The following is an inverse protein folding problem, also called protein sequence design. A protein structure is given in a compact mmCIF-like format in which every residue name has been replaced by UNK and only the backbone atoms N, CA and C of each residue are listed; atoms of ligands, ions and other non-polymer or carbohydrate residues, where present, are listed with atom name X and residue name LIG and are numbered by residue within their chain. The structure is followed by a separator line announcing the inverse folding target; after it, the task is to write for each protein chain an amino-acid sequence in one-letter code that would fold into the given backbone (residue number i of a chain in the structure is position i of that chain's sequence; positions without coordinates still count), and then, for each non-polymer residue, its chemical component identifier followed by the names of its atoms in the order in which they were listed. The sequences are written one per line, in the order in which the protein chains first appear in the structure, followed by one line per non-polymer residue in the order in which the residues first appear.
data_IF_088676880805
#
_entry.id   IF_088676880805
#
_cell.length_a   1.000
_cell.length_b   1.000
_cell.length_c   1.000
_cell.angle_alpha   90.00
_cell.angle_beta   90.00
_cell.angle_gamma   90.00
#
_symmetry.space_group_name_H-M   'P 1'
#
loop_
_entity.id
_entity.type
_entity.pdbx_description
1 polymer ?
#
# COMPACT_ATOMS: atom_id res chain seq x y z
N UNK A 1 9.48 -5.42 -5.50
CA UNK A 1 8.25 -5.77 -4.32
C UNK A 1 7.44 -4.66 -5.25
N UNK A 2 7.44 -3.28 -5.01
CA UNK A 2 6.28 -2.57 -5.30
C UNK A 2 6.11 -2.23 -6.76
N UNK A 3 6.90 -2.42 -7.89
CA UNK A 3 6.32 -2.36 -9.11
C UNK A 3 7.07 -3.52 -10.04
N UNK A 4 7.25 -4.72 -9.16
CA UNK A 4 8.04 -5.61 -9.76
C UNK A 4 8.96 -5.73 -10.90
N UNK A 5 9.98 -4.55 -11.15
CA UNK A 5 11.07 -4.34 -11.86
C UNK A 5 11.88 -3.27 -11.06
N UNK A 6 12.72 -3.52 -11.50
CA UNK A 6 14.49 -2.95 -11.20
C UNK A 6 15.26 -2.08 -12.22
N UNK A 7 15.61 -1.36 -12.59
CA UNK A 7 16.08 -0.59 -13.91
C UNK A 7 17.02 0.47 -13.64
N UNK A 8 18.16 -0.81 -13.29
CA UNK A 8 19.75 0.12 -13.35
C UNK A 8 20.61 0.33 -14.07
N UNK A 9 20.86 2.29 -14.59
CA UNK A 9 21.73 2.31 -15.80
C UNK A 9 23.08 2.48 -14.91
N UNK A 10 24.23 1.74 -15.98
CA UNK A 10 25.46 1.41 -15.66
C UNK A 10 26.71 2.65 -17.00
N UNK A 11 27.18 3.34 -16.46
CA UNK A 11 28.31 4.75 -17.44
C UNK A 11 29.53 4.10 -17.39
N UNK A 12 29.62 2.61 -16.83
CA UNK A 12 31.13 2.55 -16.62
C UNK A 12 31.59 2.92 -15.37
N UNK A 13 31.27 3.73 -14.40
CA UNK A 13 31.73 4.37 -13.36
C UNK A 13 30.56 4.13 -12.24
N UNK A 14 29.40 4.53 -12.50
CA UNK A 14 28.59 4.67 -11.86
C UNK A 14 27.12 4.03 -11.84
N UNK A 15 26.30 3.31 -10.96
CA UNK A 15 24.89 2.89 -11.28
C UNK A 15 23.77 3.89 -10.71
N UNK A 16 22.81 4.24 -11.53
CA UNK A 16 21.94 5.08 -11.68
C UNK A 16 20.88 4.13 -11.68
N UNK A 17 19.84 4.22 -10.56
CA UNK A 17 18.24 3.48 -10.45
C UNK A 17 17.87 4.52 -11.48
N UNK A 18 16.97 3.77 -12.51
CA UNK A 18 15.59 4.14 -13.21
C UNK A 18 14.41 4.35 -12.31
N UNK A 19 13.40 4.99 -12.39
CA UNK A 19 12.35 4.61 -11.92
C UNK A 19 11.24 3.84 -12.95
N UNK A 20 10.97 2.55 -12.55
CA UNK A 20 9.87 1.85 -13.12
C UNK A 20 9.18 2.37 -13.80
N UNK A 21 8.30 3.50 -13.24
CA UNK A 21 7.31 4.46 -13.41
C UNK A 21 7.76 5.47 -15.08
N UNK A 22 9.03 5.49 -14.90
CA UNK A 22 9.65 6.14 -15.84
C UNK A 22 10.92 5.75 -17.15
N UNK A 23 10.18 4.15 -17.01
CA UNK A 23 11.31 3.79 -17.93
C UNK A 23 10.47 2.77 -18.56
N UNK A 24 10.21 2.78 -20.04
CA UNK A 24 9.51 2.53 -21.48
C UNK A 24 10.63 1.05 -22.28
N UNK A 25 10.34 -0.10 -21.54
CA UNK A 25 10.66 -1.19 -22.43
C UNK A 25 10.42 -1.27 -23.75
N UNK A 26 11.32 -0.65 -24.37
CA UNK A 26 11.14 -0.67 -26.01
C UNK A 26 11.61 -2.53 -26.85
N UNK A 27 9.90 -3.26 -27.39
CA UNK A 27 10.71 -4.13 -27.70
C UNK A 27 10.56 -4.61 -29.48
N UNK A 28 11.30 -5.53 -29.76
CA UNK A 28 11.06 -6.00 -31.09
C UNK A 28 10.87 -7.71 -31.01
N UNK A 29 10.93 -8.19 -32.16
CA UNK A 29 10.25 -9.51 -32.80
C UNK A 29 11.25 -10.23 -32.35
N UNK A 30 12.40 -9.71 -32.98
CA UNK A 30 13.44 -10.42 -32.70
C UNK A 30 14.69 -11.15 -31.23
N UNK A 31 14.24 -9.94 -31.15
CA UNK A 31 15.82 -9.75 -29.95
C UNK A 31 14.57 -9.66 -28.33
N UNK A 32 13.11 -9.58 -28.61
CA UNK A 32 12.38 -9.02 -27.76
C UNK A 32 12.12 -7.90 -26.76
N UNK A 33 13.22 -7.71 -26.20
CA UNK A 33 13.72 -6.31 -25.96
C UNK A 33 15.08 -5.55 -26.73
N UNK A 34 14.71 -4.73 -27.23
CA UNK A 34 15.57 -3.60 -28.20
C UNK A 34 16.68 -2.93 -27.54
N UNK A 35 16.23 -2.20 -26.24
CA UNK A 35 16.74 -1.28 -25.58
C UNK A 35 15.21 -0.27 -23.83
N UNK A 36 15.47 0.01 -23.71
CA UNK A 36 14.83 0.80 -22.42
C UNK A 36 15.16 2.41 -23.23
N UNK A 37 13.46 3.32 -22.67
CA UNK A 37 13.59 4.68 -22.82
C UNK A 37 13.31 5.49 -21.62
N UNK A 38 13.82 6.10 -20.77
CA UNK A 38 13.82 6.95 -19.42
C UNK A 38 13.04 8.40 -20.43
N UNK A 39 12.30 8.65 -19.61
CA UNK A 39 11.21 9.81 -19.61
C UNK A 39 10.74 9.79 -20.88
N UNK A 40 10.36 9.09 -21.30
CA UNK A 40 10.27 9.65 -22.80
C UNK A 40 11.29 9.77 -24.04
N UNK A 41 12.66 10.37 -23.11
CA UNK A 41 13.65 11.48 -23.71
C UNK A 41 14.95 10.64 -24.61
N UNK A 42 15.30 9.77 -23.17
CA UNK A 42 16.79 8.81 -23.52
C UNK A 42 16.85 7.83 -23.84
N UNK A 43 17.35 7.05 -24.71
CA UNK A 43 16.93 5.60 -25.17
C UNK A 43 18.52 5.12 -24.66
N UNK A 44 18.35 3.89 -24.00
CA UNK A 44 19.36 3.04 -23.41
C UNK A 44 19.45 1.78 -24.50
N UNK A 45 20.11 1.60 -24.53
CA UNK A 45 20.47 -0.41 -25.01
C UNK A 45 19.80 -0.89 -23.77
N UNK A 46 20.24 -2.66 -24.26
CA UNK A 46 19.60 -2.91 -23.54
C UNK A 46 20.89 -3.83 -22.91
N UNK A 47 22.47 -3.29 -23.08
CA UNK A 47 23.60 -4.15 -22.27
C UNK A 47 23.82 -2.70 -21.91
N UNK A 48 23.35 -1.53 -21.73
CA UNK A 48 23.65 -0.69 -20.70
C UNK A 48 22.52 -0.40 -19.57
N UNK A 49 21.55 -1.33 -19.50
CA UNK A 49 20.89 -1.05 -18.49
C UNK A 49 20.24 -2.79 -18.08
N UNK A 50 20.82 -2.78 -16.78
CA UNK A 50 20.45 -4.52 -15.99
C UNK A 50 18.90 -4.27 -15.75
N UNK A 51 18.38 -5.04 -15.79
CA UNK A 51 16.94 -5.24 -15.91
C UNK A 51 16.81 -6.44 -14.81
N UNK A 52 16.72 -6.06 -13.88
CA UNK A 52 15.79 -7.47 -12.89
C UNK A 52 14.37 -6.98 -12.35
N UNK A 53 13.50 -8.24 -12.73
CA UNK A 53 12.09 -8.42 -12.52
C UNK A 53 11.86 -9.73 -11.65
N UNK A 54 10.54 -9.62 -10.82
CA UNK A 54 9.96 -10.83 -10.51
C UNK A 54 8.84 -11.43 -11.35
N UNK A 55 8.55 -12.25 -10.68
CA UNK A 55 7.85 -13.08 -11.87
C UNK A 55 6.47 -12.51 -12.17
N UNK A 56 5.94 -13.17 -13.42
CA UNK A 56 4.99 -12.12 -14.28
C UNK A 56 4.26 -13.12 -15.19
N UNK A 57 2.80 -14.24 -14.70
CA UNK A 57 2.71 -15.17 -15.54
C UNK A 57 2.33 -14.44 -17.23
N UNK A 58 1.25 -12.96 -16.98
CA UNK A 58 1.02 -11.90 -18.26
C UNK A 58 2.04 -11.48 -18.95
N UNK A 59 3.05 -11.26 -18.60
CA UNK A 59 4.34 -10.60 -19.23
C UNK A 59 5.51 -11.08 -19.63
N UNK A 60 6.06 -11.12 -20.46
CA UNK A 60 7.39 -11.35 -20.43
C UNK A 60 8.37 -10.65 -20.09
N UNK A 61 7.98 -9.57 -20.33
CA UNK A 61 8.91 -7.80 -20.47
C UNK A 61 8.67 -7.80 -18.96
N UNK A 62 7.65 -7.07 -18.55
CA UNK A 62 7.45 -6.69 -17.01
C UNK A 62 7.24 -7.47 -16.19
N UNK A 63 8.12 -6.92 -14.71
CA UNK A 63 7.55 -8.07 -13.62
C UNK A 63 6.64 -7.60 -13.09
N UNK A 64 5.64 -8.49 -12.30
CA UNK A 64 4.31 -8.18 -11.64
C UNK A 64 4.78 -7.52 -10.24
N UNK A 65 4.19 -6.61 -9.74
CA UNK A 65 4.33 -5.88 -8.34
C UNK A 65 3.51 -7.29 -7.37
N UNK A 66 4.35 -7.65 -6.28
CA UNK A 66 3.69 -8.47 -5.34
C UNK A 66 2.28 -7.82 -4.71
N UNK A 67 2.67 -6.35 -4.82
CA UNK A 67 0.88 -6.06 -4.29
C UNK A 67 -0.18 -6.20 -5.11
N UNK A 68 0.32 -6.75 -6.12
CA UNK A 68 -1.11 -6.71 -7.13
C UNK A 68 -2.62 -7.98 -6.26
N UNK A 69 -1.88 -8.27 -5.77
CA UNK A 69 -2.86 -9.23 -5.42
C UNK A 69 -3.41 -9.03 -4.08
N UNK A 70 -2.58 -7.64 -3.16
CA UNK A 70 -3.21 -7.06 -2.46
C UNK A 70 -4.17 -5.48 -2.83
N UNK A 71 -4.27 -5.28 -3.86
CA UNK A 71 -5.01 -4.19 -4.41
C UNK A 71 -6.27 -4.12 -4.10
N UNK A 72 -6.96 -5.21 -3.71
CA UNK A 72 -8.66 -4.91 -3.06
C UNK A 72 -8.43 -4.74 -1.85
N UNK A 73 -7.42 -5.16 -0.91
CA UNK A 73 -7.59 -4.81 0.69
C UNK A 73 -7.22 -3.49 0.63
N UNK A 74 -5.79 -3.05 -0.14
CA UNK A 74 -5.53 -1.49 -0.42
C UNK A 74 -6.64 -0.65 -0.76
N UNK A 75 -7.31 -0.76 -1.60
CA UNK A 75 -8.97 -0.19 -1.92
C UNK A 75 -9.50 0.02 -0.97
N UNK A 76 -9.92 -1.17 -0.15
CA UNK A 76 -10.72 -1.37 0.88
C UNK A 76 -10.22 -0.53 2.09
N UNK A 77 -8.70 -0.76 2.38
CA UNK A 77 -8.69 0.44 3.28
C UNK A 77 -8.38 1.76 3.21
N UNK A 78 -8.29 2.55 1.79
CA UNK A 78 -8.75 3.86 1.45
C UNK A 78 -10.16 3.86 2.14
N UNK A 79 -10.95 3.38 1.20
CA UNK A 79 -12.67 3.69 1.36
C UNK A 79 -13.09 3.74 3.02
N UNK A 80 -12.63 2.57 3.91
CA UNK A 80 -12.47 2.81 4.95
C UNK A 80 -11.70 4.16 5.36
N UNK A 81 -10.98 4.24 5.48
CA UNK A 81 -10.61 5.71 5.81
C UNK A 81 -11.17 6.92 5.39
N UNK A 82 -11.49 7.12 4.24
CA UNK A 82 -12.06 8.28 3.42
C UNK A 82 -13.43 8.00 4.28
N UNK A 83 -14.02 6.98 4.53
CA UNK A 83 -15.50 7.10 4.93
C UNK A 83 -15.38 7.51 6.59
N UNK A 84 -14.11 7.21 7.03
CA UNK A 84 -13.85 7.38 8.56
C UNK A 84 -13.70 9.02 8.15
N UNK A 85 -13.08 9.83 8.11
CA UNK A 85 -13.04 11.03 7.46
C UNK A 85 -14.08 11.69 7.18
N UNK A 86 -14.66 11.27 6.38
CA UNK A 86 -15.87 11.59 6.06
C UNK A 86 -17.45 11.72 7.28
N UNK A 87 -17.32 10.62 8.22
CA UNK A 87 -18.19 10.28 9.09
C UNK A 87 -17.79 11.72 10.37
N UNK A 88 -15.73 12.22 10.65
CA UNK A 88 -15.61 12.69 11.47
C UNK A 88 -16.28 14.67 11.00
N UNK A 89 -15.88 14.50 9.70
CA UNK A 89 -16.23 15.70 9.07
C UNK A 89 -17.35 16.00 9.40
N UNK A 90 -18.39 15.34 9.47
CA UNK A 90 -19.90 15.58 9.24
C UNK A 90 -20.52 15.41 10.43
N UNK A 91 -19.47 15.70 11.86
CA UNK A 91 -20.17 15.96 12.84
C UNK A 91 -20.39 14.23 13.68
N UNK A 92 -19.55 13.26 13.11
CA UNK A 92 -20.02 11.83 13.51
C UNK A 92 -21.82 11.11 13.54
N UNK A 93 -22.33 12.20 12.72
CA UNK A 93 -23.79 11.56 12.72
C UNK A 93 -24.12 10.55 11.40
N UNK A 94 -24.41 9.65 11.45
CA UNK A 94 -24.58 8.43 10.34
C UNK A 94 -26.12 9.17 9.68
N UNK A 95 -26.49 9.58 8.74
CA UNK A 95 -27.86 9.81 7.90
C UNK A 95 -28.70 10.34 8.75
N UNK A 96 -28.82 11.99 8.45
CA UNK A 96 -29.57 12.65 9.11
C UNK A 96 -30.84 12.80 8.35
N UNK A 97 -32.38 12.08 8.57
CA UNK A 97 -33.08 13.07 7.68
C UNK A 97 -33.65 13.81 8.56
N UNK A 98 -34.01 14.82 7.97
CA UNK A 98 -34.90 16.37 8.18
C UNK A 98 -36.73 15.49 8.22
N UNK A 99 -37.50 15.52 8.78
CA UNK A 99 -38.71 15.36 8.69
C UNK A 99 -39.87 16.38 9.14
N UNK A 100 -40.29 16.62 7.78
CA UNK A 100 -41.42 18.28 8.11
C UNK A 100 -43.14 17.77 8.18
N UNK A 101 -43.74 17.73 9.14
CA UNK A 101 -45.29 17.66 9.14
C UNK A 101 -45.82 18.60 8.17
N UNK A 102 -45.43 19.26 7.37
CA UNK A 102 -46.10 20.26 6.24
C UNK A 102 -45.10 20.04 5.13
N UNK A 103 -45.55 20.31 4.07
CA UNK A 103 -44.97 19.91 2.40
C UNK A 103 -44.02 21.30 2.41
N UNK A 104 -42.98 20.81 2.21
CA UNK A 104 -42.14 21.92 2.23
C UNK A 104 -41.98 22.01 0.27
N UNK A 105 -41.44 23.49 0.03
CA UNK A 105 -41.75 23.60 -1.43
C UNK A 105 -39.82 23.32 -1.84
N UNK A 106 -39.69 23.12 -2.74
CA UNK A 106 -37.81 22.26 -3.15
C UNK A 106 -37.18 23.90 -2.43
N UNK A 107 -37.48 24.49 -3.00
CA UNK A 107 -36.70 25.63 -2.89
C UNK A 107 -36.25 26.06 -1.31
N UNK A 108 -37.22 25.82 0.19
CA UNK A 108 -37.35 25.90 1.03
C UNK A 108 -36.36 24.16 1.54
N UNK A 109 -36.51 23.03 0.93
CA UNK A 109 -35.68 21.89 1.25
C UNK A 109 -33.99 22.37 1.08
N UNK A 110 -33.77 23.16 -0.16
CA UNK A 110 -32.12 23.45 -0.14
C UNK A 110 -31.67 24.28 0.62
N UNK A 111 -32.62 25.19 0.78
CA UNK A 111 -32.22 26.26 2.13
C UNK A 111 -32.19 25.71 3.02
N UNK A 112 -32.68 24.84 3.67
CA UNK A 112 -32.59 23.92 5.14
C UNK A 112 -31.72 23.60 4.84
N UNK A 113 -31.29 22.31 3.94
CA UNK A 113 -29.86 21.99 3.44
C UNK A 113 -29.08 22.74 4.18
N UNK A 114 -28.83 23.64 3.80
CA UNK A 114 -28.04 24.57 3.39
C UNK A 114 -27.12 25.48 4.59
N UNK A 115 -28.52 26.17 5.47
CA UNK A 115 -28.62 26.05 6.29
C UNK A 115 -27.52 25.23 7.75
N UNK A 116 -28.43 23.81 7.38
CA UNK A 116 -27.71 22.86 8.31
C UNK A 116 -26.55 22.50 7.81
N UNK A 117 -25.89 22.46 6.81
CA UNK A 117 -24.60 22.02 6.28
C UNK A 117 -23.37 23.15 6.93
N UNK A 118 -24.07 24.62 6.67
CA UNK A 118 -23.56 25.73 7.09
C UNK A 118 -23.18 25.46 8.51
N UNK A 119 -23.96 25.68 9.57
CA UNK A 119 -24.18 25.23 10.64
C UNK A 119 -23.71 23.75 11.67
N UNK A 120 -23.66 22.73 10.80
CA UNK A 120 -23.07 21.60 11.23
C UNK A 120 -21.90 20.94 10.45
N UNK A 121 -21.36 21.56 9.51
CA UNK A 121 -19.86 21.65 9.36
C UNK A 121 -19.05 21.77 9.94
N UNK A 122 -18.27 20.53 10.11
CA UNK A 122 -17.21 20.55 11.17
C UNK A 122 -15.96 21.65 11.26
N UNK A 123 -16.11 22.10 9.85
CA UNK A 123 -14.49 22.94 9.16
C UNK A 123 -15.04 24.25 9.38
N UNK A 124 -16.32 24.48 9.85
CA UNK A 124 -16.58 26.22 10.90
C UNK A 124 -16.90 25.75 11.98
N UNK A 125 -16.90 24.93 12.88
CA UNK A 125 -16.90 24.83 14.53
C UNK A 125 -18.16 24.02 14.80
N UNK A 126 -18.87 23.30 14.00
CA UNK A 126 -19.95 23.01 14.21
C UNK A 126 -20.59 22.53 15.11
N UNK A 127 -20.52 22.72 16.07
CA UNK A 127 -21.33 22.75 17.60
C UNK A 127 -22.24 23.81 17.88
N UNK A 128 -22.83 24.20 17.18
CA UNK A 128 -24.20 25.69 17.54
C UNK A 128 -25.53 25.01 17.58
N UNK A 129 -26.25 24.94 18.34
CA UNK A 129 -27.71 25.00 17.94
C UNK A 129 -27.86 25.56 17.37
N UNK A 130 -28.65 24.58 16.47
CA UNK A 130 -29.47 24.81 15.60
C UNK A 130 -31.38 24.93 16.17
N UNK A 131 -31.70 26.33 15.84
CA UNK A 131 -33.17 25.90 15.77
C UNK A 131 -34.18 25.76 14.22
N UNK A 132 -35.00 24.44 15.02
CA UNK A 132 -35.73 24.02 13.72
C UNK A 132 -37.24 24.70 13.76
N UNK A 133 -37.97 25.26 12.61
CA UNK A 133 -39.01 25.72 12.98
C UNK A 133 -39.78 24.97 11.77
N UNK A 134 -41.53 25.00 11.82
CA UNK A 134 -42.12 25.00 10.85
C UNK A 134 -42.55 23.10 10.87
N UNK A 135 -42.59 22.56 12.28
CA UNK A 135 -42.50 21.17 12.52
C UNK A 135 -41.37 20.58 11.95
N UNK A 136 -40.19 20.90 11.34
CA UNK A 136 -39.10 20.03 11.40
C UNK A 136 -38.84 19.03 12.68
N UNK A 137 -38.52 17.79 12.20
CA UNK A 137 -37.68 17.02 13.46
C UNK A 137 -36.53 16.08 12.81
N UNK A 138 -35.85 16.51 13.69
CA UNK A 138 -34.05 15.60 13.27
C UNK A 138 -34.42 14.17 13.56
N UNK A 139 -34.84 12.87 12.45
CA UNK A 139 -34.62 11.87 12.97
C UNK A 139 -33.26 11.14 12.21
N UNK A 140 -32.69 10.30 13.33
CA UNK A 140 -31.86 8.99 13.11
C UNK A 140 -31.96 8.42 12.62
N UNK A 141 -32.08 8.17 11.08
CA UNK A 141 -32.04 6.64 10.04
C UNK A 141 -31.33 5.15 10.51
N UNK A 142 -30.27 5.96 11.23
CA UNK A 142 -29.44 4.77 11.42
C UNK A 142 -29.17 4.45 12.77
N UNK A 143 -29.71 3.10 13.43
CA UNK A 143 -29.46 2.56 14.57
C UNK A 143 -27.71 2.07 14.59
N UNK A 144 -27.31 1.83 13.70
CA UNK A 144 -26.32 1.58 13.64
C UNK A 144 -24.82 2.09 14.27
N UNK A 145 -24.33 1.86 15.42
CA UNK A 145 -23.44 2.38 16.19
C UNK A 145 -21.73 2.41 15.09
N UNK A 146 -21.16 3.55 15.13
CA UNK A 146 -19.94 2.80 15.08
C UNK A 146 -18.54 1.58 15.25
N UNK A 147 -19.21 1.44 16.62
CA UNK A 147 -18.66 0.09 17.22
C UNK A 147 -19.45 -1.34 16.18
N UNK A 148 -20.60 -1.46 16.12
CA UNK A 148 -20.89 -2.34 15.05
C UNK A 148 -20.74 -2.81 13.87
N UNK A 149 -19.35 -1.56 12.73
CA UNK A 149 -19.04 -1.87 11.73
C UNK A 149 -17.61 -2.35 11.95
N UNK A 150 -17.22 -2.43 13.20
CA UNK A 150 -15.97 -3.70 12.92
C UNK A 150 -14.52 -3.16 12.71
N UNK A 151 -14.67 -1.81 12.13
CA UNK A 151 -13.25 -1.03 11.55
C UNK A 151 -12.34 -1.54 11.97
N UNK A 152 -12.32 -1.67 13.07
CA UNK A 152 -10.64 -1.86 13.82
C UNK A 152 -10.57 -3.36 13.75
N UNK A 153 -11.34 -4.30 13.76
CA UNK A 153 -11.06 -5.75 12.90
C UNK A 153 -10.88 -5.81 11.78
N UNK A 154 -11.42 -4.83 11.19
CA UNK A 154 -11.30 -5.37 9.37
C UNK A 154 -10.23 -4.86 8.84
N UNK A 155 -9.89 -3.36 9.29
CA UNK A 155 -8.29 -2.65 9.01
C UNK A 155 -7.61 -3.28 9.61
N UNK A 156 -7.21 -4.26 10.61
CA UNK A 156 -6.19 -5.30 11.32
C UNK A 156 -6.19 -6.43 10.27
N UNK A 157 -7.48 -6.62 9.78
CA UNK A 157 -7.28 -8.02 8.54
C UNK A 157 -6.77 -7.53 7.20
N UNK A 158 -7.37 -6.35 6.92
CA UNK A 158 -6.94 -6.05 5.41
C UNK A 158 -5.25 -5.59 5.54
N UNK A 159 -4.68 -4.74 6.36
CA UNK A 159 -3.30 -4.62 7.21
C UNK A 159 -2.57 -6.15 7.28
N UNK A 160 -3.01 -7.03 7.32
CA UNK A 160 -2.17 -8.57 7.83
C UNK A 160 -2.23 -9.05 6.44
N UNK A 161 -3.40 -9.00 5.70
CA UNK A 161 -3.70 -9.23 4.08
C UNK A 161 -2.46 -8.57 3.37
N UNK A 162 -2.44 -7.49 3.11
CA UNK A 162 -1.32 -7.06 2.60
C UNK A 162 0.50 -7.12 3.01
N UNK A 163 0.21 -7.24 4.27
CA UNK A 163 1.80 -7.71 4.60
C UNK A 163 1.78 -9.50 3.67
N UNK A 164 1.27 -10.25 3.95
CA UNK A 164 1.19 -11.64 3.69
C UNK A 164 1.79 -11.19 2.42
N UNK A 165 1.07 -11.02 1.32
CA UNK A 165 1.38 -10.43 -0.14
C UNK A 165 3.00 -9.92 -0.32
N UNK A 166 3.43 -9.28 0.49
CA UNK A 166 4.70 -9.06 0.85
C UNK A 166 6.05 -10.14 1.59
N UNK A 167 5.24 -10.98 1.96
CA UNK A 167 5.82 -11.67 2.89
C UNK A 167 6.31 -11.76 4.08
N UNK A 168 5.67 -10.05 4.53
CA UNK A 168 6.44 -9.73 5.75
C UNK A 168 5.41 -10.54 7.41
N UNK A 169 5.46 -11.14 8.18
CA UNK A 169 4.92 -11.41 8.69
C UNK A 169 3.93 -10.54 10.02
N UNK A 170 2.89 -10.78 10.32
CA UNK A 170 2.16 -10.06 11.06
C UNK A 170 2.58 -9.38 12.86
N UNK A 171 2.73 -10.39 12.90
CA UNK A 171 3.77 -10.38 14.57
C UNK A 171 4.63 -9.27 14.45
N UNK A 172 5.17 -9.13 13.41
CA UNK A 172 6.68 -8.75 13.56
C UNK A 172 5.98 -6.95 13.28
N UNK A 173 4.60 -6.30 13.17
CA UNK A 173 4.14 -4.87 13.22
C UNK A 173 3.38 -4.56 14.52
N UNK A 174 2.50 -6.08 14.82
CA UNK A 174 1.89 -6.02 15.64
C UNK A 174 2.23 -5.62 17.44
N UNK A 175 3.86 -5.69 17.27
CA UNK A 175 4.25 -5.15 18.71
C UNK A 175 4.43 -6.39 19.69
N UNK A 176 4.88 -7.35 19.53
CA UNK A 176 5.56 -8.86 20.80
C UNK A 176 6.63 -8.83 21.40
N UNK A 177 6.26 -10.02 22.64
CA UNK A 177 7.15 -10.03 23.23
C UNK A 177 9.02 -10.41 22.34
N UNK A 178 10.06 -9.60 22.90
CA UNK A 178 11.45 -10.23 22.20
C UNK A 178 11.60 -11.63 21.87
N UNK A 179 11.08 -12.43 22.84
CA UNK A 179 10.93 -14.03 22.24
C UNK A 179 10.56 -14.37 20.75
N UNK A 180 9.29 -13.71 20.57
CA UNK A 180 8.69 -14.40 19.78
C UNK A 180 9.07 -13.47 18.38
N UNK A 181 9.45 -11.88 18.77
CA UNK A 181 9.81 -11.47 17.29
C UNK A 181 11.16 -11.83 16.73
N UNK A 182 12.11 -12.10 17.77
CA UNK A 182 13.50 -12.94 17.14
C UNK A 182 13.31 -14.07 16.39
N UNK A 183 12.57 -14.97 16.22
CA UNK A 183 12.63 -16.19 15.85
C UNK A 183 11.94 -15.82 14.39
N UNK A 184 10.74 -15.15 14.39
CA UNK A 184 9.70 -14.62 12.98
C UNK A 184 10.80 -13.79 12.17
N UNK A 185 11.89 -12.62 12.95
CA UNK A 185 12.73 -11.88 11.87
C UNK A 185 13.19 -12.37 11.33
N UNK A 186 13.93 -13.80 12.20
CA UNK A 186 14.84 -14.95 11.07
C UNK A 186 14.11 -15.15 10.37
N UNK A 187 13.17 -16.04 10.25
CA UNK A 187 11.94 -16.71 9.27
C UNK A 187 11.88 -15.75 8.55
N UNK A 188 11.96 -14.14 8.72
CA UNK A 188 11.20 -13.23 7.53
C UNK A 188 12.68 -13.15 6.54
N UNK A 189 13.84 -13.21 7.21
CA UNK A 189 15.03 -12.77 6.37
C UNK A 189 15.19 -14.25 5.38
N UNK A 190 15.25 -15.37 6.11
CA UNK A 190 14.90 -16.68 5.69
C UNK A 190 14.54 -17.40 4.41
N UNK A 191 12.84 -16.69 4.41
CA UNK A 191 12.24 -16.86 3.17
C UNK A 191 11.81 -15.91 2.40
N UNK A 192 11.71 -14.81 2.90
CA UNK A 192 11.25 -13.85 2.02
C UNK A 192 12.60 -12.79 1.54
N UNK A 193 13.39 -12.41 2.38
CA UNK A 193 14.62 -11.21 1.91
C UNK A 193 15.79 -12.17 1.18
N UNK A 194 15.78 -13.38 1.42
CA UNK A 194 17.22 -14.21 1.36
C UNK A 194 16.57 -15.02 -0.49
N UNK A 195 15.46 -15.32 -0.82
CA UNK A 195 15.17 -15.68 -1.94
C UNK A 195 15.13 -14.41 -2.84
N UNK A 196 14.87 -13.53 -2.52
CA UNK A 196 14.85 -12.05 -3.49
C UNK A 196 16.36 -12.01 -3.86
N UNK A 197 17.32 -11.96 -2.37
CA UNK A 197 18.21 -11.14 -2.84
C UNK A 197 19.57 -12.55 -3.55
N UNK A 198 19.45 -13.78 -3.46
CA UNK A 198 19.67 -14.99 -4.18
C UNK A 198 19.46 -14.55 -6.19
N UNK A 199 18.41 -14.48 -5.99
CA UNK A 199 17.83 -14.22 -7.49
C UNK A 199 18.24 -12.83 -7.77
N UNK A 200 18.55 -11.92 -7.37
CA UNK A 200 19.32 -10.69 -7.31
C UNK A 200 20.38 -11.02 -7.96
N UNK A 201 21.74 -11.28 -6.73
CA UNK A 201 22.92 -11.89 -7.29
C UNK A 201 23.30 -12.54 -8.33
N UNK A 202 22.59 -13.66 -8.70
CA UNK A 202 22.11 -14.26 -9.86
C UNK A 202 22.17 -13.66 -11.01
N UNK A 203 20.84 -12.57 -11.32
CA UNK A 203 21.00 -11.85 -11.99
C UNK A 203 21.99 -10.99 -12.58
N UNK A 204 22.85 -10.15 -11.29
CA UNK A 204 23.82 -9.18 -11.50
C UNK A 204 24.99 -10.40 -11.84
N UNK A 205 25.54 -11.56 -12.01
CA UNK A 205 26.17 -12.42 -12.25
C UNK A 205 26.37 -12.53 -13.43
N UNK A 206 25.23 -12.80 -14.16
CA UNK A 206 24.53 -12.81 -15.59
C UNK A 206 24.69 -11.04 -16.58
N UNK A 207 24.92 -10.29 -15.94
CA UNK A 207 24.72 -9.38 -16.41
C UNK A 207 26.11 -8.64 -16.86
N UNK A 208 26.69 -9.11 -15.29
CA UNK A 208 28.19 -7.99 -15.22
C UNK A 208 29.33 -9.10 -15.19
N UNK A 209 29.30 -10.35 -15.57
CA UNK A 209 30.09 -11.53 -16.16
C UNK A 209 31.18 -11.64 -14.60
N UNK A 210 31.02 -11.33 -13.57
CA UNK A 210 31.62 -11.31 -12.25
C UNK A 210 30.79 -12.28 -11.48
N UNK A 211 31.68 -12.94 -10.64
CA UNK A 211 30.91 -13.84 -9.33
C UNK A 211 30.67 -12.60 -8.03
N UNK A 212 29.48 -12.47 -7.55
CA UNK A 212 28.58 -11.65 -6.93
C UNK A 212 28.46 -12.46 -5.93
N UNK A 213 28.74 -12.28 -4.25
CA UNK A 213 28.27 -12.46 -3.06
C UNK A 213 27.54 -11.49 -2.47
N UNK A 214 26.57 -11.96 -1.59
CA UNK A 214 25.84 -11.22 -0.78
C UNK A 214 26.04 -11.55 0.75
N UNK A 215 27.11 -10.57 1.02
CA UNK A 215 27.59 -10.68 2.94
C UNK A 215 26.17 -10.37 3.86
N UNK A 216 26.25 -11.63 4.16
CA UNK A 216 24.88 -11.27 5.45
C UNK A 216 26.02 -11.60 6.51
N UNK A 217 27.14 -11.76 7.17
CA UNK A 217 27.62 -11.50 8.68
C UNK A 217 26.86 -10.13 9.42
N UNK A 218 27.08 -9.14 8.69
CA UNK A 218 26.16 -8.02 9.93
C UNK A 218 24.76 -8.12 9.83
N UNK A 219 24.24 -8.94 9.38
CA UNK A 219 22.44 -9.22 9.67
C UNK A 219 22.50 -10.09 10.62
N UNK A 220 22.22 -9.40 12.42
CA UNK A 220 21.95 -10.25 13.20
C UNK A 220 20.76 -11.28 13.20
N UNK A 221 20.25 -10.93 12.46
CA UNK A 221 19.08 -11.93 12.36
C UNK A 221 18.88 -13.37 11.69
N UNK A 222 20.50 -13.42 10.77
CA UNK A 222 20.97 -14.45 10.19
C UNK A 222 21.86 -14.76 11.05
N UNK A 223 22.44 -14.50 12.07
CA UNK A 223 23.47 -14.92 12.47
C UNK A 223 22.87 -16.65 13.61
N UNK A 224 23.83 -17.09 14.01
CA UNK A 224 23.84 -18.41 14.58
C UNK A 224 23.39 -17.57 16.43
N UNK A 225 22.59 -18.08 16.85
CA UNK A 225 22.38 -17.98 18.34
C UNK A 225 23.54 -18.42 18.48
N UNK A 226 23.74 -17.94 20.38
CA UNK A 226 25.36 -18.36 21.01
C UNK A 226 24.37 -19.71 21.84
N UNK A 227 23.24 -20.33 21.60
CA UNK A 227 22.91 -21.83 22.07
C UNK A 227 23.32 -22.44 21.00
N UNK A 228 23.42 -21.92 19.73
CA UNK A 228 23.36 -22.68 18.56
C UNK A 228 25.23 -23.19 18.80
N UNK A 229 25.75 -22.18 18.99
CA UNK A 229 27.07 -22.34 18.63
C UNK A 229 28.16 -23.22 20.34
N UNK A 230 26.89 -22.81 21.13
CA UNK A 230 27.44 -24.13 22.09
C UNK A 230 27.01 -24.86 22.22
N UNK A 231 26.23 -25.95 21.30
CA UNK A 231 26.13 -27.52 20.98
C UNK A 231 26.88 -27.92 19.81
N UNK A 232 27.96 -27.18 19.68
CA UNK A 232 29.27 -28.16 18.65
C UNK A 232 30.43 -27.89 19.72
#
# INVERSE_FOLDING_TARGET
ILEGNVFVHFDGVFMYHLPAASTEILTDVKTFIRGYRYNGMVDFKESEVFHFRDLNSQSIYRGASRLEAAQRSIATLYAMKDFQENFFENGAVFGLVLTSENTLSQIAKEKTIQYWLQKYSTKQGGKRPVILDSGLKPVNVSNQNFKDMDFDQSIKTHNELIMQCIGIPPILLAGGNNANISPNLRLFYLETVMPVVRKFVSALERYYGYDVEAITSSVSALQPELKDIAAY
#
